data_IF_414627910279
#
_entry.id   IF_414627910279
#
_cell.length_a   1.000
_cell.length_b   1.000
_cell.length_c   1.000
_cell.angle_alpha   90.00
_cell.angle_beta   90.00
_cell.angle_gamma   90.00
#
_symmetry.space_group_name_H-M   'P 1'
#
loop_
_entity.id
_entity.type
_entity.pdbx_description
1 polymer ?
#
# COMPACT_ATOMS: atom_id res chain seq x y z
N UNK A 1 0.77 12.67 20.03
CA UNK A 1 -0.22 12.97 18.92
C UNK A 1 -1.24 13.75 19.09
N UNK A 2 -2.11 14.15 18.06
CA UNK A 2 -3.36 14.95 18.02
C UNK A 2 -4.64 13.51 17.25
N UNK A 3 -5.18 13.39 18.32
CA UNK A 3 -6.52 12.62 17.95
C UNK A 3 -8.22 13.48 17.80
N UNK A 4 -8.29 13.45 16.75
CA UNK A 4 -9.96 13.72 16.87
C UNK A 4 -10.98 13.09 16.80
N UNK A 5 -12.17 13.67 17.62
CA UNK A 5 -12.96 13.39 18.01
C UNK A 5 -14.34 13.98 17.54
N UNK A 6 -15.34 13.43 16.74
CA UNK A 6 -16.36 14.55 16.09
C UNK A 6 -17.27 14.20 16.98
N UNK A 7 -18.45 15.18 17.90
CA UNK A 7 -19.41 15.26 18.65
C UNK A 7 -20.34 15.47 17.72
N UNK A 8 -21.42 14.56 17.71
CA UNK A 8 -22.93 14.49 16.90
C UNK A 8 -23.90 14.87 17.95
N UNK A 9 -24.81 15.62 18.14
CA UNK A 9 -25.27 16.19 19.42
C UNK A 9 -26.93 17.02 18.78
N UNK A 10 -27.88 16.62 19.41
CA UNK A 10 -29.06 17.51 19.68
C UNK A 10 -29.53 18.87 19.83
N UNK A 11 -30.35 19.60 19.52
CA UNK A 11 -30.40 20.96 20.08
C UNK A 11 -31.69 21.26 20.70
N UNK A 12 -32.42 20.11 21.09
CA UNK A 12 -33.74 20.32 21.57
C UNK A 12 -33.16 19.32 23.07
N UNK A 13 -31.90 18.74 23.61
CA UNK A 13 -31.83 18.64 24.59
C UNK A 13 -30.32 19.30 25.36
N UNK A 14 -30.64 20.97 25.82
CA UNK A 14 -29.61 22.05 26.43
C UNK A 14 -28.96 20.82 27.19
N UNK A 15 -29.77 20.35 28.54
CA UNK A 15 -29.02 20.12 29.65
C UNK A 15 -28.17 18.71 29.33
N UNK A 16 -28.64 17.82 28.48
CA UNK A 16 -27.89 16.31 28.04
C UNK A 16 -26.76 16.66 26.78
N UNK A 17 -26.84 17.94 25.92
CA UNK A 17 -25.94 18.18 25.41
C UNK A 17 -24.65 19.00 26.20
N UNK A 18 -25.85 19.93 27.25
CA UNK A 18 -24.33 20.42 27.96
C UNK A 18 -23.42 19.42 29.36
N UNK A 19 -24.25 18.12 29.59
CA UNK A 19 -23.68 17.20 30.19
C UNK A 19 -22.62 16.56 29.76
N UNK A 20 -22.76 16.44 28.53
CA UNK A 20 -21.86 15.23 27.28
C UNK A 20 -20.63 16.06 27.04
N UNK A 21 -21.15 17.43 26.91
CA UNK A 21 -19.61 18.59 26.37
C UNK A 21 -19.02 18.90 27.52
N UNK A 22 -19.41 18.50 28.92
CA UNK A 22 -18.97 18.86 29.91
C UNK A 22 -18.21 17.57 30.22
N UNK A 23 -18.37 16.72 30.10
CA UNK A 23 -17.45 15.15 30.69
C UNK A 23 -16.21 15.09 29.72
N UNK A 24 -16.53 15.06 27.94
CA UNK A 24 -15.79 15.48 27.13
C UNK A 24 -14.75 15.95 27.13
N UNK A 25 -14.97 16.99 27.93
CA UNK A 25 -13.45 18.01 28.62
C UNK A 25 -13.09 17.94 29.53
N UNK A 26 -13.54 17.45 30.28
CA UNK A 26 -12.85 16.12 31.23
C UNK A 26 -12.39 14.93 31.01
N UNK A 27 -12.30 14.24 29.84
CA UNK A 27 -11.81 13.31 28.96
C UNK A 27 -10.49 14.06 28.38
N UNK A 28 -10.45 15.11 27.38
CA UNK A 28 -9.80 16.13 27.38
C UNK A 28 -8.24 16.44 28.22
N UNK A 29 -8.92 16.84 29.30
CA UNK A 29 -7.97 16.87 30.39
C UNK A 29 -7.17 15.41 30.73
N UNK A 30 -7.90 14.39 30.94
CA UNK A 30 -6.91 13.65 31.03
C UNK A 30 -6.28 12.48 29.60
N UNK A 31 -6.15 13.19 28.73
CA UNK A 31 -5.42 12.96 27.68
C UNK A 31 -4.30 13.51 27.96
N UNK A 32 -4.08 15.53 27.64
CA UNK A 32 -3.40 16.32 28.36
C UNK A 32 -2.32 16.07 29.39
N UNK A 33 -2.83 15.42 30.99
CA UNK A 33 -2.09 15.23 31.78
C UNK A 33 -1.29 13.70 31.35
N UNK A 34 -1.92 12.96 29.73
CA UNK A 34 -0.77 11.70 29.58
C UNK A 34 -0.04 12.27 28.25
N UNK A 35 0.17 13.79 28.23
CA UNK A 35 1.07 13.85 27.07
C UNK A 35 0.49 13.79 25.45
N UNK A 36 -0.52 12.76 25.72
CA UNK A 36 -1.49 13.03 24.39
C UNK A 36 -2.45 14.31 24.26
N UNK A 37 -2.58 14.69 22.68
CA UNK A 37 -3.73 15.58 22.65
C UNK A 37 -5.20 15.45 21.67
N UNK A 38 -6.12 15.33 22.14
CA UNK A 38 -7.52 15.22 21.59
C UNK A 38 -8.25 16.47 21.63
N UNK A 39 -8.52 16.51 20.47
CA UNK A 39 -9.32 17.82 19.66
C UNK A 39 -10.70 16.77 19.47
N UNK A 40 -11.52 17.68 19.67
CA UNK A 40 -13.13 17.90 19.81
C UNK A 40 -13.89 18.72 18.85
N UNK A 41 -14.71 17.96 18.17
CA UNK A 41 -15.47 18.93 17.20
C UNK A 41 -16.60 18.72 17.58
N UNK A 42 -16.99 19.98 19.11
CA UNK A 42 -18.22 20.59 19.99
C UNK A 42 -18.99 21.11 18.80
N UNK A 43 -19.04 21.67 17.70
CA UNK A 43 -19.18 22.42 16.74
C UNK A 43 -19.02 22.49 15.49
N UNK A 44 -19.36 21.41 14.92
CA UNK A 44 -19.34 21.49 13.27
C UNK A 44 -19.66 22.45 12.07
N UNK A 45 -18.64 22.36 10.97
CA UNK A 45 -18.24 23.10 9.82
C UNK A 45 -18.47 25.05 10.39
N UNK A 46 -18.01 25.20 12.05
CA UNK A 46 -17.91 26.34 12.51
C UNK A 46 -16.42 26.39 11.63
N UNK A 47 -16.23 28.30 11.39
CA UNK A 47 -14.83 29.16 11.24
C UNK A 47 -14.28 28.80 9.68
N UNK A 48 -15.31 28.25 9.12
CA UNK A 48 -14.74 28.35 7.64
C UNK A 48 -15.38 29.32 6.52
N UNK A 49 -14.51 29.77 5.30
CA UNK A 49 -14.93 30.88 5.02
C UNK A 49 -15.30 30.93 3.65
N UNK A 50 -16.40 32.14 3.49
CA UNK A 50 -16.94 31.93 1.92
C UNK A 50 -18.67 31.66 2.57
N UNK A 51 -19.32 30.59 1.88
CA UNK A 51 -20.53 30.23 1.99
C UNK A 51 -20.49 29.12 1.61
N UNK A 52 -19.91 27.89 2.06
CA UNK A 52 -19.61 26.21 1.79
C UNK A 52 -20.89 25.71 2.48
N UNK A 53 -21.10 24.38 1.96
CA UNK A 53 -21.83 23.31 2.12
C UNK A 53 -21.89 23.26 3.69
N UNK A 54 -22.57 23.33 4.82
CA UNK A 54 -22.57 22.63 5.69
C UNK A 54 -22.58 21.43 5.74
N UNK A 55 -23.30 20.72 5.73
CA UNK A 55 -23.71 19.40 4.99
C UNK A 55 -22.20 18.81 4.30
N UNK A 56 -21.56 19.32 3.53
CA UNK A 56 -20.42 18.06 2.78
C UNK A 56 -19.34 18.19 4.33
N UNK A 57 -19.55 20.17 4.74
CA UNK A 57 -18.13 19.99 5.47
C UNK A 57 -18.69 19.42 6.91
N UNK A 58 -19.61 18.79 7.57
CA UNK A 58 -20.01 18.12 8.38
C UNK A 58 -19.17 16.59 7.64
N UNK A 59 -19.78 15.71 6.17
CA UNK A 59 -19.18 14.91 6.14
C UNK A 59 -18.29 14.59 6.05
N UNK A 60 -16.65 15.30 5.63
CA UNK A 60 -15.12 16.00 5.51
C UNK A 60 -14.50 15.86 7.24
N UNK A 61 -15.74 16.33 8.14
CA UNK A 61 -15.45 16.19 9.21
C UNK A 61 -15.15 15.32 10.09
N UNK A 62 -16.49 14.17 10.03
CA UNK A 62 -16.66 13.21 10.31
C UNK A 62 -15.54 12.20 9.90
N UNK A 63 -15.62 12.09 8.06
CA UNK A 63 -14.47 11.23 7.69
C UNK A 63 -12.55 11.09 8.36
N UNK A 64 -12.84 12.46 8.78
CA UNK A 64 -11.14 12.82 9.02
C UNK A 64 -11.43 12.23 10.78
N UNK A 65 -12.35 12.22 11.25
CA UNK A 65 -11.88 11.78 13.12
C UNK A 65 -11.67 10.46 12.89
N UNK A 66 -11.12 9.83 14.46
CA UNK A 66 -10.47 8.89 14.59
C UNK A 66 -12.18 8.28 15.69
N UNK A 67 -12.76 8.84 16.17
CA UNK A 67 -13.65 8.61 17.10
C UNK A 67 -15.10 9.82 16.63
N UNK A 68 -16.01 8.80 16.41
CA UNK A 68 -17.61 9.62 16.25
C UNK A 68 -18.45 9.34 17.31
N UNK A 69 -18.87 10.35 18.12
CA UNK A 69 -19.70 9.89 19.31
C UNK A 69 -20.82 10.35 18.97
N UNK A 70 -22.31 9.75 19.58
CA UNK A 70 -23.62 10.19 18.52
C UNK A 70 -24.43 10.59 20.05
N UNK A 71 -25.25 11.64 20.17
CA UNK A 71 -26.60 11.66 21.76
C UNK A 71 -27.79 11.05 20.73
N UNK A 72 -27.77 9.72 20.85
CA UNK A 72 -28.96 9.32 20.31
C UNK A 72 -30.21 9.58 21.32
N UNK A 73 -30.30 10.73 22.29
CA UNK A 73 -31.21 10.83 23.44
C UNK A 73 -32.75 11.02 22.43
N UNK A 74 -34.27 10.96 23.25
CA UNK A 74 -35.06 11.06 22.47
C UNK A 74 -35.72 12.42 22.50
N UNK A 75 -36.00 12.57 21.15
CA UNK A 75 -35.88 14.30 21.08
C UNK A 75 -37.86 14.43 20.80
N UNK A 76 -37.87 13.52 20.38
CA UNK A 76 -39.83 13.42 20.32
C UNK A 76 -40.05 11.80 20.55
N UNK A 77 -41.43 11.82 20.42
CA UNK A 77 -42.45 10.87 20.98
C UNK A 77 -43.34 10.49 19.41
N UNK A 78 -43.67 9.20 19.19
CA UNK A 78 -44.69 8.92 17.87
C UNK A 78 -45.86 8.38 18.62
N UNK A 79 -47.47 8.69 18.36
CA UNK A 79 -48.45 7.95 18.74
C UNK A 79 -48.36 6.28 18.82
N UNK A 80 -47.61 5.84 17.62
CA UNK A 80 -47.23 4.30 18.09
C UNK A 80 -46.01 4.26 19.26
N UNK A 81 -45.81 5.48 20.57
CA UNK A 81 -45.72 4.73 21.64
C UNK A 81 -43.67 3.99 21.17
N UNK A 82 -43.19 5.02 20.01
CA UNK A 82 -41.94 4.63 19.24
C UNK A 82 -40.86 5.84 19.57
N UNK A 83 -39.89 6.33 19.48
CA UNK A 83 -39.11 7.54 20.45
C UNK A 83 -37.89 7.61 19.05
N UNK A 84 -38.13 9.12 18.80
CA UNK A 84 -37.05 9.44 17.78
C UNK A 84 -35.73 10.28 18.39
N UNK A 85 -34.81 9.88 17.91
CA UNK A 85 -33.82 10.54 17.96
C UNK A 85 -33.51 12.19 17.11
N UNK A 86 -32.64 13.01 17.38
CA UNK A 86 -32.55 14.13 16.09
C UNK A 86 -32.23 13.49 14.84
N UNK A 87 -32.65 13.87 13.74
CA UNK A 87 -32.69 13.15 12.32
C UNK A 87 -31.38 13.83 11.50
N UNK A 88 -31.10 14.82 11.83
CA UNK A 88 -29.37 15.17 11.82
C UNK A 88 -28.79 14.51 12.45
N UNK A 89 -28.27 14.23 13.46
CA UNK A 89 -27.47 13.22 14.24
C UNK A 89 -27.75 11.88 14.02
N UNK A 90 -28.42 11.65 13.23
CA UNK A 90 -29.03 9.94 12.09
C UNK A 90 -28.33 10.11 11.22
N UNK A 91 -28.76 10.94 10.56
CA UNK A 91 -28.11 11.15 9.32
C UNK A 91 -25.93 10.88 9.72
N UNK A 92 -26.21 11.66 10.51
CA UNK A 92 -24.66 12.04 10.63
C UNK A 92 -24.24 10.73 11.13
N UNK A 93 -24.91 9.60 11.78
CA UNK A 93 -24.28 8.27 12.20
C UNK A 93 -24.50 7.73 11.01
N UNK A 94 -24.91 7.77 10.24
CA UNK A 94 -25.34 6.85 8.83
C UNK A 94 -23.97 7.47 8.12
N UNK A 95 -23.29 8.65 7.74
CA UNK A 95 -22.13 8.63 7.44
C UNK A 95 -20.60 8.22 8.22
N UNK A 96 -21.01 8.27 9.97
CA UNK A 96 -19.81 7.90 10.27
C UNK A 96 -19.64 6.26 10.49
N UNK A 97 -21.01 5.63 10.32
CA UNK A 97 -20.95 3.99 10.40
C UNK A 97 -19.78 3.30 8.44
N UNK A 98 -20.73 4.27 7.26
CA UNK A 98 -20.06 4.01 6.17
C UNK A 98 -18.40 4.22 6.57
N UNK A 99 -17.69 5.42 6.84
CA UNK A 99 -16.56 6.10 6.81
C UNK A 99 -15.80 5.57 8.02
N UNK A 100 -16.02 5.58 9.00
CA UNK A 100 -15.03 4.75 10.39
C UNK A 100 -15.22 3.68 10.67
N UNK A 101 -16.59 3.14 10.14
CA UNK A 101 -16.79 1.24 11.06
C UNK A 101 -17.09 1.68 12.59
N UNK A 102 -18.19 0.80 13.06
CA UNK A 102 -19.36 0.91 14.10
C UNK A 102 -18.18 1.03 15.58
N UNK A 103 -16.62 -0.02 15.07
CA UNK A 103 -15.73 -0.12 16.62
C UNK A 103 -14.57 1.43 16.65
N UNK A 104 -15.28 2.18 15.75
CA UNK A 104 -14.61 3.67 16.29
C UNK A 104 -15.96 4.92 16.71
N UNK A 105 -17.14 4.24 16.73
CA UNK A 105 -18.42 4.79 17.10
C UNK A 105 -18.79 4.41 18.00
N UNK A 106 -19.29 5.43 18.99
CA UNK A 106 -19.83 5.21 20.35
C UNK A 106 -21.34 6.51 20.62
N UNK A 107 -22.42 5.44 20.95
CA UNK A 107 -23.92 5.53 20.61
C UNK A 107 -24.00 5.91 22.30
N UNK A 108 -24.37 7.18 22.61
CA UNK A 108 -24.84 7.78 24.04
C UNK A 108 -26.39 7.79 23.71
N UNK A 109 -26.95 7.55 25.35
CA UNK A 109 -28.37 8.02 25.29
C UNK A 109 -28.55 8.68 26.96
N UNK A 110 -29.36 9.61 27.25
CA UNK A 110 -29.61 10.32 28.24
C UNK A 110 -30.71 9.32 29.01
N UNK A 111 -30.81 8.43 30.12
CA UNK A 111 -31.06 7.37 30.11
C UNK A 111 -32.47 7.71 30.95
N UNK A 112 -32.66 9.00 31.36
CA UNK A 112 -33.78 9.60 32.05
C UNK A 112 -34.76 10.43 31.07
N UNK A 113 -34.74 10.18 30.03
CA UNK A 113 -35.69 10.62 28.56
C UNK A 113 -36.01 9.74 27.58
N UNK A 114 -34.70 8.57 27.71
CA UNK A 114 -35.16 7.14 26.72
C UNK A 114 -35.02 5.93 27.10
N UNK A 115 -35.76 5.55 25.92
CA UNK A 115 -36.21 4.24 26.44
C UNK A 115 -35.85 3.26 25.21
N UNK A 116 -34.82 2.82 25.25
CA UNK A 116 -33.89 2.09 23.98
C UNK A 116 -34.53 0.79 23.18
N UNK A 117 -35.28 0.46 23.75
CA UNK A 117 -36.20 -0.70 23.38
C UNK A 117 -37.34 0.14 22.61
N UNK A 118 -37.72 1.23 22.44
CA UNK A 118 -38.82 1.99 21.68
C UNK A 118 -37.90 2.58 20.49
N UNK A 119 -36.35 2.97 20.74
CA UNK A 119 -35.38 3.55 19.20
C UNK A 119 -36.18 2.54 17.95
N UNK A 120 -35.47 3.51 16.77
CA UNK A 120 -35.43 2.40 15.62
C UNK A 120 -34.58 1.19 15.91
N UNK A 121 -35.33 0.20 14.72
CA UNK A 121 -34.53 -1.22 14.82
C UNK A 121 -33.21 -1.18 14.57
N UNK A 122 -32.59 -0.33 13.81
CA UNK A 122 -30.86 -0.43 13.05
C UNK A 122 -30.08 0.69 14.21
N UNK A 123 -30.70 0.73 15.45
CA UNK A 123 -30.14 1.82 16.47
C UNK A 123 -30.19 0.81 17.90
N UNK A 124 -31.29 0.19 18.01
CA UNK A 124 -31.75 -0.31 19.57
C UNK A 124 -31.08 -2.20 19.89
N UNK A 125 -30.46 -2.53 18.38
CA UNK A 125 -30.11 -3.71 18.27
C UNK A 125 -28.46 -3.21 18.11
N UNK A 126 -27.99 -2.35 18.32
CA UNK A 126 -26.15 -2.11 18.49
C UNK A 126 -26.20 -1.74 19.69
N UNK A 127 -25.01 -1.56 20.56
CA UNK A 127 -24.40 -1.22 21.67
C UNK A 127 -24.40 0.24 21.74
N UNK A 128 -25.57 0.47 22.61
CA UNK A 128 -25.86 1.92 23.31
C UNK A 128 -25.09 1.73 24.54
N UNK A 129 -24.54 3.21 24.87
CA UNK A 129 -24.10 3.92 26.57
C UNK A 129 -25.18 4.26 26.83
N UNK A 130 -26.16 4.02 27.80
CA UNK A 130 -26.91 5.16 28.42
C UNK A 130 -25.76 6.07 29.60
N UNK A 131 -26.58 6.74 30.01
CA UNK A 131 -25.83 7.46 31.03
C UNK A 131 -26.86 8.38 31.92
N UNK A 132 -25.90 8.68 32.93
CA UNK A 132 -26.90 9.51 34.14
C UNK A 132 -26.44 10.91 34.42
N UNK A 133 -27.29 11.91 34.43
CA UNK A 133 -26.45 13.08 34.36
C UNK A 133 -26.08 13.60 35.81
N UNK A 134 -26.45 12.77 36.66
CA UNK A 134 -25.85 13.32 38.19
C UNK A 134 -24.63 12.10 38.23
N UNK A 135 -24.43 11.52 37.07
CA UNK A 135 -22.95 11.09 37.22
C UNK A 135 -21.81 11.89 37.04
N UNK A 136 -21.02 12.76 38.03
CA UNK A 136 -19.69 13.30 37.72
C UNK A 136 -18.81 12.46 37.06
N UNK A 137 -19.01 11.04 37.43
CA UNK A 137 -17.82 10.23 37.16
C UNK A 137 -17.55 9.83 35.37
N UNK A 138 -18.86 9.93 34.54
CA UNK A 138 -19.26 9.40 33.46
C UNK A 138 -17.93 9.50 32.62
N UNK A 139 -17.02 10.43 32.63
CA UNK A 139 -15.99 10.94 31.64
C UNK A 139 -14.58 9.73 31.85
N UNK A 140 -14.99 9.07 32.89
CA UNK A 140 -13.63 7.86 33.13
C UNK A 140 -14.09 6.64 32.05
N UNK A 141 -15.53 6.59 32.22
CA UNK A 141 -15.87 5.57 31.20
C UNK A 141 -16.00 6.07 29.96
N UNK A 142 -15.65 7.04 29.42
CA UNK A 142 -16.12 7.90 28.11
C UNK A 142 -14.78 7.53 27.50
N UNK A 143 -13.84 8.02 28.37
CA UNK A 143 -12.36 7.94 28.04
C UNK A 143 -11.92 6.36 27.35
N UNK A 144 -12.16 5.55 28.29
CA UNK A 144 -11.81 3.86 28.25
C UNK A 144 -12.34 4.06 26.83
N UNK A 145 -13.83 4.27 26.34
CA UNK A 145 -14.34 3.79 25.22
C UNK A 145 -13.56 4.61 23.95
N UNK A 146 -13.10 5.95 24.05
CA UNK A 146 -12.35 6.92 23.23
C UNK A 146 -11.04 6.08 22.83
N UNK A 147 -10.14 5.97 24.13
CA UNK A 147 -9.29 5.26 24.44
C UNK A 147 -9.16 3.79 23.37
N UNK A 148 -10.52 2.96 23.48
CA UNK A 148 -10.56 1.52 22.48
C UNK A 148 -10.71 2.13 20.94
N UNK A 149 -12.03 3.13 20.75
CA UNK A 149 -11.66 3.74 19.23
C UNK A 149 -10.70 3.69 18.61
N UNK A 150 -9.63 4.87 19.38
CA UNK A 150 -8.50 5.43 18.91
C UNK A 150 -7.71 4.08 18.63
N UNK A 151 -7.52 2.91 19.28
CA UNK A 151 -6.35 1.82 19.29
C UNK A 151 -6.84 1.25 17.60
N UNK A 152 -8.75 1.39 17.62
CA UNK A 152 -8.73 0.13 16.57
C UNK A 152 -8.33 1.23 15.72
N UNK A 153 -8.45 2.85 15.34
CA UNK A 153 -8.42 3.51 14.19
C UNK A 153 -6.87 3.53 14.11
N UNK A 154 -5.67 3.51 15.27
CA UNK A 154 -4.44 2.98 15.02
C UNK A 154 -4.22 1.98 14.22
N UNK A 155 -5.14 0.89 14.52
CA UNK A 155 -4.91 -0.54 14.12
C UNK A 155 -5.15 -0.96 12.62
N UNK A 156 -6.42 -0.08 12.21
CA UNK A 156 -7.06 0.19 10.98
C UNK A 156 -5.90 0.59 9.69
N UNK A 157 -5.23 2.23 10.30
CA UNK A 157 -4.64 2.23 9.31
C UNK A 157 -3.11 1.87 9.56
N UNK A 158 -2.57 1.41 10.08
CA UNK A 158 -1.01 0.74 10.45
C UNK A 158 -1.18 -0.83 9.31
N UNK A 159 -2.78 -1.78 9.30
CA UNK A 159 -2.53 -2.92 8.58
C UNK A 159 -2.63 -1.87 7.20
N UNK A 160 -3.07 -0.80 6.78
CA UNK A 160 -3.26 -0.24 5.40
C UNK A 160 -2.15 0.42 5.29
N UNK A 161 -1.28 1.19 5.54
CA UNK A 161 0.31 1.20 5.60
C UNK A 161 0.78 0.47 5.76
N UNK A 162 1.00 -0.97 6.03
CA UNK A 162 1.65 -2.39 6.01
C UNK A 162 1.24 -2.68 4.40
N UNK A 163 0.39 -2.67 4.21
CA UNK A 163 -0.52 -3.30 2.79
C UNK A 163 0.37 -2.66 1.57
N UNK A 164 0.25 -1.10 2.00
CA UNK A 164 0.54 -0.03 1.13
C UNK A 164 2.26 -0.39 0.65
N UNK A 165 2.98 -0.08 1.67
CA UNK A 165 4.27 -0.26 1.57
C UNK A 165 4.32 -1.89 1.00
N UNK A 166 4.02 -2.53 0.99
CA UNK A 166 4.14 -3.67 0.43
C UNK A 166 3.96 -3.62 -1.43
N UNK A 167 2.82 -3.22 -1.52
CA UNK A 167 2.62 -3.01 -2.98
C UNK A 167 3.81 -1.85 -2.99
N UNK A 168 3.91 -1.13 -2.89
CA UNK A 168 4.95 -0.13 -3.32
C UNK A 168 6.16 -0.60 -3.55
N UNK A 169 6.66 -1.60 -2.80
CA UNK A 169 8.04 -1.83 -2.56
C UNK A 169 7.68 -3.44 -4.06
N UNK A 170 6.53 -3.30 -4.47
CA UNK A 170 6.79 -4.24 -5.81
C UNK A 170 6.71 -3.88 -6.75
N UNK A 171 5.89 -2.57 -6.74
CA UNK A 171 5.66 -1.64 -8.04
C UNK A 171 6.83 -1.04 -8.42
N UNK A 172 8.04 -0.84 -7.36
CA UNK A 172 9.59 -0.36 -7.29
C UNK A 172 9.92 -1.14 -7.78
N UNK A 173 9.78 -2.88 -7.70
CA UNK A 173 10.95 -3.52 -8.73
C UNK A 173 10.50 -3.64 -10.35
N UNK A 174 9.19 -3.89 -10.01
CA UNK A 174 8.38 -3.46 -11.33
C UNK A 174 8.95 -2.82 -12.69
N UNK A 175 8.63 -0.84 -12.20
CA UNK A 175 8.93 -0.40 -12.42
C UNK A 175 10.30 -0.45 -13.42
N UNK A 176 11.29 -0.38 -12.19
CA UNK A 176 12.54 -0.29 -12.88
C UNK A 176 12.82 -1.69 -13.67
N UNK A 177 12.17 -2.80 -13.70
CA UNK A 177 12.41 -3.91 -14.82
C UNK A 177 11.84 -3.61 -15.85
N UNK A 178 10.50 -2.64 -16.10
CA UNK A 178 9.95 -1.95 -17.21
C UNK A 178 10.69 -1.48 -18.19
N UNK A 179 11.44 -0.54 -17.02
CA UNK A 179 12.23 0.69 -17.54
C UNK A 179 13.23 0.21 -18.31
N UNK A 180 13.72 -0.86 -17.63
CA UNK A 180 15.02 -1.32 -18.54
C UNK A 180 15.08 -2.12 -19.61
N UNK A 181 13.78 -2.66 -19.39
CA UNK A 181 13.71 -3.43 -20.85
C UNK A 181 12.86 -2.31 -22.01
N UNK A 182 12.64 -1.18 -21.63
CA UNK A 182 12.80 0.35 -22.82
C UNK A 182 14.31 0.92 -22.83
N UNK A 183 14.20 1.17 -22.18
CA UNK A 183 15.99 2.12 -22.28
C UNK A 183 17.41 1.40 -21.93
N UNK A 184 17.08 0.18 -21.42
CA UNK A 184 18.26 -0.33 -20.86
C UNK A 184 18.67 0.11 -19.47
N UNK A 185 20.18 0.11 -19.59
CA UNK A 185 20.51 0.59 -17.67
C UNK A 185 21.62 2.21 -17.87
N UNK A 186 21.37 2.86 -18.82
CA UNK A 186 22.70 3.64 -18.91
C UNK A 186 21.78 4.63 -19.96
N UNK A 187 20.77 4.54 -20.23
CA UNK A 187 19.95 6.06 -21.05
C UNK A 187 18.96 6.25 -20.08
N UNK A 188 18.52 7.43 -20.06
CA UNK A 188 17.35 8.00 -19.43
C UNK A 188 16.59 8.42 -20.84
N UNK A 189 15.84 8.05 -20.81
CA UNK A 189 14.45 8.35 -21.45
C UNK A 189 12.99 8.27 -21.11
N UNK A 190 12.37 9.95 -21.44
CA UNK A 190 10.87 10.37 -20.71
C UNK A 190 9.98 9.94 -21.43
N UNK A 191 9.68 8.83 -20.77
CA UNK A 191 8.55 8.34 -20.98
C UNK A 191 7.18 8.16 -21.04
N UNK A 192 6.62 9.40 -21.86
CA UNK A 192 5.41 9.90 -21.91
C UNK A 192 4.51 9.17 -22.52
N UNK A 193 4.23 8.44 -23.65
CA UNK A 193 3.64 7.85 -24.60
C UNK A 193 4.70 6.96 -25.45
N UNK A 194 3.52 5.93 -26.14
CA UNK A 194 4.33 5.26 -26.91
C UNK A 194 4.75 5.62 -28.39
N UNK A 195 5.84 5.76 -29.31
CA UNK A 195 6.18 6.23 -30.24
C UNK A 195 6.82 5.40 -31.78
N UNK A 196 6.52 5.67 -32.36
CA UNK A 196 7.07 4.66 -33.55
C UNK A 196 8.97 4.72 -33.25
N UNK A 197 9.42 5.83 -32.71
CA UNK A 197 10.97 5.57 -32.43
C UNK A 197 10.90 4.76 -31.50
N UNK A 198 10.08 4.44 -30.01
CA UNK A 198 10.51 3.83 -29.34
C UNK A 198 10.20 2.25 -29.84
N UNK A 199 9.01 1.78 -30.38
CA UNK A 199 8.63 0.55 -31.07
C UNK A 199 9.69 -0.22 -31.77
N UNK A 200 10.37 0.93 -33.11
CA UNK A 200 11.44 0.95 -34.12
C UNK A 200 12.81 0.42 -33.09
N UNK A 201 12.95 1.21 -32.02
CA UNK A 201 14.17 0.63 -31.08
C UNK A 201 13.99 -0.98 -30.39
N UNK A 202 12.85 -1.11 -30.09
CA UNK A 202 12.31 -2.44 -29.31
C UNK A 202 12.30 -3.30 -30.33
N UNK A 203 11.96 -3.57 -31.62
CA UNK A 203 12.05 -4.19 -32.81
C UNK A 203 13.85 -4.52 -33.35
N UNK A 204 14.83 -3.57 -32.87
CA UNK A 204 16.29 -3.79 -33.11
C UNK A 204 17.06 -4.53 -31.63
N UNK A 205 16.37 -4.10 -30.89
CA UNK A 205 16.68 -4.63 -29.26
C UNK A 205 16.86 -5.81 -29.06
N UNK A 206 18.21 -6.27 -28.53
CA UNK A 206 18.77 -7.84 -28.31
C UNK A 206 18.13 -7.86 -27.11
N UNK A 207 17.35 -8.70 -26.58
CA UNK A 207 17.25 -8.92 -25.40
C UNK A 207 17.93 -10.05 -24.55
N UNK A 208 18.29 -10.39 -23.26
CA UNK A 208 19.13 -11.47 -22.48
C UNK A 208 18.01 -12.04 -22.09
N UNK A 209 18.02 -13.56 -22.32
CA UNK A 209 17.20 -14.43 -21.70
C UNK A 209 16.79 -14.32 -20.38
N UNK A 210 17.67 -13.54 -19.30
CA UNK A 210 17.42 -13.10 -17.96
C UNK A 210 16.32 -12.04 -18.11
N UNK A 211 16.30 -11.06 -18.88
CA UNK A 211 15.63 -10.20 -18.88
C UNK A 211 14.11 -10.45 -19.15
N UNK A 212 14.11 -11.53 -20.45
CA UNK A 212 12.94 -12.05 -20.81
C UNK A 212 11.94 -12.89 -19.67
N UNK A 213 12.98 -13.62 -19.19
CA UNK A 213 12.26 -14.64 -17.78
C UNK A 213 12.12 -13.94 -16.72
N UNK A 214 11.67 -12.32 -16.37
CA UNK A 214 11.74 -11.74 -15.41
C UNK A 214 10.16 -12.26 -14.90
N UNK A 215 9.31 -12.77 -14.40
CA UNK A 215 8.38 -13.31 -14.02
C UNK A 215 7.92 -12.30 -12.63
N UNK A 216 6.75 -11.88 -12.75
CA UNK A 216 6.04 -10.72 -11.27
C UNK A 216 4.75 -11.78 -11.20
N UNK A 217 4.59 -12.79 -11.99
CA UNK A 217 3.65 -13.28 -11.02
C UNK A 217 3.40 -13.66 -9.17
N UNK A 218 4.58 -13.81 -8.81
CA UNK A 218 4.88 -13.79 -7.29
C UNK A 218 4.42 -12.22 -6.32
N UNK A 219 5.29 -10.84 -7.41
CA UNK A 219 4.47 -9.79 -6.64
C UNK A 219 3.13 -8.97 -7.10
N UNK A 220 2.55 -9.89 -8.12
CA UNK A 220 1.20 -9.86 -8.25
C UNK A 220 0.46 -10.75 -7.37
N UNK A 221 0.75 -12.18 -6.82
CA UNK A 221 -0.28 -12.41 -6.04
C UNK A 221 0.17 -11.69 -4.81
N UNK A 222 1.15 -11.81 -4.25
CA UNK A 222 1.39 -10.72 -2.99
C UNK A 222 0.73 -9.73 -2.84
N UNK A 223 0.52 -8.46 -4.17
CA UNK A 223 -0.17 -7.63 -4.36
C UNK A 223 -1.86 -7.64 -4.37
N UNK A 224 -1.90 -8.89 -4.85
CA UNK A 224 -3.49 -9.48 -4.52
C UNK A 224 -4.06 -9.36 -3.16
N UNK A 225 -3.21 -10.52 -2.54
CA UNK A 225 -3.06 -10.60 -0.72
C UNK A 225 -3.80 -9.37 -0.08
N UNK A 226 -2.73 -7.96 -0.74
CA UNK A 226 -2.89 -7.20 -0.09
C UNK A 226 -3.73 -6.02 -0.65
N UNK A 227 -4.39 -6.42 -1.55
CA UNK A 227 -5.28 -5.20 -2.44
C UNK A 227 -6.60 -5.12 -1.10
N UNK A 228 -7.44 -6.19 -0.66
CA UNK A 228 -8.35 -6.48 -0.11
C UNK A 228 -8.73 -5.10 1.42
N UNK A 229 -7.11 -4.75 1.54
CA UNK A 229 -6.83 -3.64 2.50
C UNK A 229 -7.12 -2.21 2.02
N UNK A 230 -6.80 -1.85 0.81
CA UNK A 230 -6.56 -0.91 -0.13
C UNK A 230 -8.15 -0.60 -0.74
N UNK A 231 -8.88 -1.85 -1.13
CA UNK A 231 -9.95 -1.57 -1.68
C UNK A 231 -11.16 -1.59 -0.46
N UNK A 232 -11.29 -1.95 0.60
CA UNK A 232 -12.22 -1.87 1.46
C UNK A 232 -11.82 -0.53 2.44
N UNK A 233 -10.72 0.28 2.20
CA UNK A 233 -10.40 1.38 3.06
C UNK A 233 -10.96 2.81 2.27
N UNK A 234 -11.30 3.50 2.99
CA UNK A 234 -12.14 4.85 2.71
C UNK A 234 -11.41 5.76 2.32
N UNK A 235 -10.00 5.96 2.74
CA UNK A 235 -8.64 6.66 2.56
C UNK A 235 -8.48 6.55 0.98
N UNK A 236 -8.83 6.24 0.02
CA UNK A 236 -8.56 5.92 -1.13
C UNK A 236 -10.20 6.24 -2.12
N UNK A 237 -9.85 6.67 -2.89
CA UNK A 237 -11.31 6.93 -3.54
C UNK A 237 -11.20 5.99 -4.76
N UNK A 238 -12.64 5.89 -5.51
CA UNK A 238 -12.78 5.14 -6.75
C UNK A 238 -11.62 4.94 -7.98
N UNK A 239 -10.80 6.14 -8.37
CA UNK A 239 -10.44 6.51 -9.18
C UNK A 239 -8.84 6.27 -9.04
N UNK A 240 -8.32 5.68 -7.65
CA UNK A 240 -7.15 5.45 -7.81
C UNK A 240 -7.03 3.95 -7.05
N UNK A 241 -8.64 3.01 -6.63
CA UNK A 241 -8.85 1.96 -6.81
C UNK A 241 -8.80 0.81 -8.41
N UNK A 242 -9.51 1.53 -9.22
CA UNK A 242 -9.54 1.48 -10.41
C UNK A 242 -8.50 1.59 -11.35
N UNK A 243 -7.16 2.27 -11.13
CA UNK A 243 -5.65 2.43 -11.38
C UNK A 243 -5.20 1.59 -11.22
N UNK A 244 -5.29 1.34 -9.73
CA UNK A 244 -4.62 0.03 -9.36
C UNK A 244 -5.11 -1.83 -9.93
N UNK A 245 -6.74 -1.50 -10.06
CA UNK A 245 -6.86 -2.98 -10.33
C UNK A 245 -6.49 -3.20 -12.00
N UNK A 246 -6.34 -1.73 -12.98
CA UNK A 246 -5.75 -1.53 -14.15
C UNK A 246 -4.51 -1.85 -14.71
N UNK A 247 -3.59 -1.54 -13.83
CA UNK A 247 -2.22 -1.95 -13.58
C UNK A 247 -2.14 -3.32 -13.36
N UNK A 248 -2.88 -3.64 -12.07
CA UNK A 248 -2.65 -5.56 -12.04
C UNK A 248 -2.87 -6.11 -13.42
N UNK A 249 -4.00 -5.82 -14.04
CA UNK A 249 -4.20 -7.10 -15.00
C UNK A 249 -3.33 -6.33 -16.06
N UNK A 250 -2.73 -5.51 -16.15
CA UNK A 250 -1.42 -4.54 -17.29
C UNK A 250 -0.20 -5.94 -16.94
N UNK A 251 -0.13 -5.92 -15.26
CA UNK A 251 1.48 -7.17 -15.19
C UNK A 251 0.63 -8.45 -15.27
N UNK A 252 -0.85 -8.99 -15.04
CA UNK A 252 -1.04 -10.08 -15.17
C UNK A 252 -0.88 -10.46 -16.91
N UNK A 253 -1.33 -9.39 -17.51
CA UNK A 253 -1.18 -9.19 -19.16
C UNK A 253 0.39 -9.57 -19.25
N UNK A 254 1.31 -8.85 -18.65
CA UNK A 254 2.42 -8.92 -18.99
C UNK A 254 3.23 -10.73 -18.52
N UNK A 255 2.51 -11.12 -17.41
CA UNK A 255 2.89 -12.78 -17.23
C UNK A 255 2.48 -13.63 -17.70
N UNK A 256 1.59 -13.47 -18.63
CA UNK A 256 1.01 -14.45 -20.11
C UNK A 256 1.89 -14.01 -21.24
N UNK A 257 2.39 -13.12 -21.21
CA UNK A 257 3.34 -12.92 -22.60
C UNK A 257 4.54 -13.76 -22.35
N UNK A 258 5.24 -13.77 -21.58
CA UNK A 258 6.25 -14.05 -20.93
C UNK A 258 6.14 -15.52 -20.42
N UNK A 259 5.32 -16.45 -19.25
CA UNK A 259 5.25 -17.75 -19.14
C UNK A 259 5.43 -18.48 -19.67
N UNK A 260 4.74 -18.33 -21.11
CA UNK A 260 4.26 -18.71 -22.41
C UNK A 260 5.43 -18.94 -23.10
N UNK A 261 6.17 -18.05 -23.05
CA UNK A 261 7.42 -18.41 -23.57
C UNK A 261 7.43 -18.06 -25.41
N UNK A 262 5.92 -18.37 -25.73
CA UNK A 262 5.67 -18.03 -26.96
C UNK A 262 6.41 -17.48 -28.27
N UNK A 263 6.93 -18.36 -28.93
CA UNK A 263 7.66 -18.56 -30.46
C UNK A 263 7.11 -17.23 -31.46
N UNK A 264 5.74 -16.87 -31.19
CA UNK A 264 4.82 -15.75 -31.38
C UNK A 264 5.55 -13.95 -30.81
N UNK A 265 5.72 -14.37 -29.84
CA UNK A 265 6.14 -12.80 -29.37
C UNK A 265 8.04 -12.96 -29.74
N UNK A 266 8.92 -13.93 -29.50
CA UNK A 266 10.62 -13.41 -28.79
C UNK A 266 10.75 -14.86 -30.08
N UNK A 267 11.80 -14.31 -31.22
CA UNK A 267 12.69 -15.06 -31.30
C UNK A 267 13.80 -15.24 -30.87
N UNK A 268 14.22 -16.79 -30.77
CA UNK A 268 15.88 -16.53 -30.33
C UNK A 268 16.98 -16.17 -31.30
N UNK A 269 18.43 -15.42 -31.41
CA UNK A 269 18.56 -15.31 -32.42
C UNK A 269 20.72 -15.84 -31.98
N UNK A 270 21.06 -16.23 -32.58
CA UNK A 270 21.93 -16.50 -32.82
C UNK A 270 23.07 -15.05 -32.92
N UNK A 271 24.40 -15.17 -32.10
CA UNK A 271 25.26 -13.90 -31.68
C UNK A 271 26.31 -14.29 -31.64
N UNK A 272 27.20 -14.41 -33.07
CA UNK A 272 29.00 -14.80 -32.83
C UNK A 272 29.37 -13.85 -32.06
N UNK A 273 29.34 -12.66 -32.14
CA UNK A 273 30.39 -11.48 -31.63
C UNK A 273 30.31 -11.36 -29.62
N UNK A 274 29.72 -12.07 -28.86
CA UNK A 274 28.97 -12.27 -27.76
C UNK A 274 29.34 -13.75 -26.96
N UNK A 275 30.36 -14.17 -27.37
CA UNK A 275 30.69 -15.25 -26.80
C UNK A 275 31.68 -14.68 -25.29
N UNK A 276 31.18 -15.18 -24.24
CA UNK A 276 32.23 -15.36 -23.35
C UNK A 276 31.25 -14.99 -22.09
N UNK A 277 30.50 -16.66 -21.57
CA UNK A 277 29.29 -17.02 -20.85
C UNK A 277 29.86 -18.33 -20.43
N UNK A 278 28.90 -18.76 -19.13
CA UNK A 278 29.13 -20.82 -18.73
C UNK A 278 27.69 -20.76 -18.29
N UNK A 279 27.80 -22.18 -17.81
CA UNK A 279 26.03 -22.80 -17.66
C UNK A 279 26.49 -24.61 -17.27
N UNK A 280 26.00 -24.72 -16.46
CA UNK A 280 25.92 -26.48 -15.92
C UNK A 280 25.74 -27.40 -16.84
N UNK A 281 26.05 -28.22 -16.42
CA UNK A 281 26.00 -29.81 -17.02
C UNK A 281 24.64 -30.05 -17.57
N UNK A 282 23.42 -29.48 -16.95
CA UNK A 282 21.79 -29.84 -16.94
C UNK A 282 21.03 -28.27 -18.18
N UNK A 283 21.98 -27.54 -18.40
CA UNK A 283 22.20 -26.32 -19.78
C UNK A 283 21.79 -24.77 -18.89
N UNK A 284 21.93 -25.00 -17.83
CA UNK A 284 21.74 -23.47 -17.00
C UNK A 284 22.71 -22.42 -17.43
N UNK A 285 22.46 -21.27 -17.74
CA UNK A 285 23.81 -19.99 -18.21
C UNK A 285 23.93 -19.05 -17.11
N UNK A 286 24.96 -18.81 -17.08
CA UNK A 286 25.78 -17.84 -16.68
C UNK A 286 27.02 -17.15 -16.99
N UNK A 287 27.49 -15.73 -16.63
CA UNK A 287 28.59 -15.31 -16.77
C UNK A 287 29.86 -15.16 -16.60
N UNK A 288 30.82 -14.74 -17.39
CA UNK A 288 32.25 -14.88 -17.10
C UNK A 288 32.91 -13.47 -16.61
N UNK A 289 34.09 -12.91 -15.93
CA UNK A 289 33.84 -11.65 -15.36
C UNK A 289 35.24 -11.53 -16.45
N UNK A 290 35.42 -10.02 -16.27
CA UNK A 290 36.76 -9.55 -16.75
C UNK A 290 37.75 -9.37 -15.35
N UNK A 291 39.09 -9.28 -15.49
CA UNK A 291 39.81 -9.72 -14.65
C UNK A 291 40.16 -9.12 -13.46
N UNK A 292 40.00 -8.30 -13.05
CA UNK A 292 40.12 -7.46 -12.06
C UNK A 292 39.47 -6.79 -10.91
N UNK A 293 37.95 -6.79 -10.77
CA UNK A 293 36.96 -6.71 -10.09
C UNK A 293 36.41 -7.52 -8.75
N UNK A 294 37.30 -7.16 -7.75
CA UNK A 294 36.41 -8.06 -6.57
C UNK A 294 35.02 -8.14 -6.61
N UNK A 295 34.36 -9.30 -6.14
CA UNK A 295 32.81 -9.51 -5.80
C UNK A 295 32.19 -8.66 -4.34
N UNK A 296 32.39 -7.29 -4.52
CA UNK A 296 32.12 -7.09 -2.95
C UNK A 296 30.59 -7.27 -2.48
N UNK A 297 30.04 -8.27 -1.64
CA UNK A 297 29.23 -8.30 -1.00
C UNK A 297 27.77 -7.65 -1.23
N UNK A 298 26.86 -8.72 -2.14
CA UNK A 298 25.45 -8.58 -1.66
C UNK A 298 24.43 -9.72 -2.63
N UNK A 299 24.11 -10.59 -2.82
CA UNK A 299 23.12 -11.11 -3.71
C UNK A 299 22.45 -12.20 -3.07
N UNK A 300 21.50 -12.77 -2.52
CA UNK A 300 20.91 -14.29 -2.29
C UNK A 300 19.55 -14.17 -3.06
N UNK A 301 19.33 -15.11 -3.63
CA UNK A 301 17.88 -15.51 -4.23
C UNK A 301 17.34 -16.88 -3.39
N UNK A 302 16.03 -17.06 -4.20
CA UNK A 302 15.40 -18.96 -3.07
C UNK A 302 15.93 -20.10 -3.85
N UNK A 303 16.20 -20.79 -2.41
CA UNK A 303 16.89 -22.19 -2.91
C UNK A 303 16.75 -22.79 -4.39
N UNK A 304 17.67 -23.19 -4.98
CA UNK A 304 18.13 -23.82 -6.65
C UNK A 304 17.59 -22.40 -6.95
N UNK A 305 18.97 -21.19 -6.63
CA UNK A 305 18.94 -19.92 -7.12
C UNK A 305 20.44 -19.99 -7.02
N UNK A 306 21.35 -19.67 -8.38
CA UNK A 306 22.69 -19.08 -8.31
C UNK A 306 23.57 -17.81 -8.67
N UNK A 307 24.60 -17.59 -8.51
CA UNK A 307 25.38 -16.24 -8.66
C UNK A 307 26.06 -16.18 -9.09
N UNK A 308 26.67 -15.09 -9.23
CA UNK A 308 28.16 -14.42 -9.89
C UNK A 308 28.07 -13.48 -9.89
N UNK A 309 28.80 -12.20 -9.65
CA UNK A 309 29.11 -10.91 -10.67
C UNK A 309 29.94 -10.81 -11.50
N UNK A 310 30.15 -9.46 -12.12
CA UNK A 310 31.57 -8.95 -13.45
C UNK A 310 31.52 -7.67 -12.91
N UNK A 311 33.13 -6.68 -13.01
CA UNK A 311 32.92 -5.50 -13.29
C UNK A 311 32.02 -4.79 -13.36
N UNK A 312 31.10 -5.01 -14.79
CA UNK A 312 29.93 -3.99 -15.32
C UNK A 312 28.85 -4.67 -15.41
N UNK A 313 28.56 -5.33 -14.32
CA UNK A 313 26.87 -6.20 -13.83
C UNK A 313 26.75 -6.14 -12.47
N UNK A 314 25.99 -5.00 -11.80
CA UNK A 314 25.05 -5.13 -10.57
C UNK A 314 24.00 -6.07 -10.80
N UNK A 315 23.74 -6.05 -9.78
CA UNK A 315 23.05 -7.63 -9.26
C UNK A 315 21.79 -6.72 -8.39
N UNK A 316 21.06 -6.07 -9.10
CA UNK A 316 20.32 -5.50 -8.37
C UNK A 316 18.31 -6.10 -8.30
N UNK A 317 17.94 -6.97 -8.61
CA UNK A 317 16.87 -8.02 -8.41
C UNK A 317 16.47 -8.50 -7.34
N UNK A 318 17.24 -8.32 -6.12
CA UNK A 318 16.62 -8.33 -4.86
C UNK A 318 16.54 -7.84 -3.66
N UNK A 319 15.54 -7.62 -2.71
CA UNK A 319 15.02 -9.06 -2.21
C UNK A 319 13.91 -8.67 -1.22
N UNK A 320 13.61 -9.59 -0.71
CA UNK A 320 12.55 -9.28 0.65
C UNK A 320 13.21 -9.01 1.91
N UNK A 321 13.56 -8.05 2.94
CA UNK A 321 13.91 -7.61 3.81
C UNK A 321 13.61 -8.34 5.29
N UNK A 322 12.34 -8.93 5.03
CA UNK A 322 12.07 -10.08 6.69
C UNK A 322 13.05 -10.98 6.96
N UNK A 323 13.64 -11.84 5.70
CA UNK A 323 14.01 -13.24 6.17
C UNK A 323 15.67 -12.57 6.77
N UNK A 324 16.25 -11.73 6.84
CA UNK A 324 17.59 -11.73 7.20
C UNK A 324 17.35 -11.17 8.62
N UNK A 325 16.66 -10.87 9.09
CA UNK A 325 16.58 -9.98 10.44
C UNK A 325 16.46 -10.80 11.86
N UNK A 326 15.39 -12.36 11.98
CA UNK A 326 15.78 -13.50 12.73
C UNK A 326 17.66 -13.94 12.36
N UNK A 327 17.97 -13.89 11.52
CA UNK A 327 19.37 -14.69 11.20
C UNK A 327 20.40 -13.50 11.74
N UNK A 328 20.30 -12.43 11.36
CA UNK A 328 21.45 -11.58 12.30
C UNK A 328 21.47 -11.57 13.70
N UNK A 329 20.25 -11.93 14.38
CA UNK A 329 20.50 -11.88 15.53
C UNK A 329 21.34 -12.76 16.41
N UNK A 330 21.75 -14.18 15.59
CA UNK A 330 22.26 -14.98 16.07
C UNK A 330 23.76 -14.73 15.72
N UNK A 331 24.26 -14.04 15.11
CA UNK A 331 25.74 -13.92 14.28
C UNK A 331 26.47 -12.67 15.52
N UNK A 332 27.08 -13.18 16.63
CA UNK A 332 28.08 -12.54 17.60
C UNK A 332 29.11 -13.41 16.74
N UNK A 333 30.44 -12.86 16.24
CA UNK A 333 31.63 -12.69 16.05
C UNK A 333 31.69 -14.14 15.92
N UNK A 334 31.99 -14.87 14.59
CA UNK A 334 32.78 -15.99 14.00
C UNK A 334 33.44 -15.92 12.46
N UNK A 335 34.47 -16.39 11.85
CA UNK A 335 34.91 -16.95 10.60
C UNK A 335 34.01 -17.25 9.45
N UNK A 336 33.17 -17.11 9.14
CA UNK A 336 32.44 -18.41 8.49
C UNK A 336 33.00 -19.75 7.76
N UNK A 337 32.82 -20.85 8.20
CA UNK A 337 33.30 -21.53 7.29
C UNK A 337 31.78 -22.19 6.45
N UNK A 338 32.33 -22.64 5.62
CA UNK A 338 30.68 -22.95 4.53
C UNK A 338 30.64 -24.36 4.91
N UNK A 339 29.38 -25.21 4.72
CA UNK A 339 28.84 -26.37 5.04
C UNK A 339 29.79 -27.50 3.73
N UNK A 340 30.39 -28.46 3.82
CA UNK A 340 30.87 -29.78 3.61
C UNK A 340 29.88 -29.90 2.19
N UNK A 341 28.60 -29.99 2.02
CA UNK A 341 28.33 -30.29 0.76
C UNK A 341 27.82 -28.99 0.00
N UNK A 342 28.41 -27.82 0.19
CA UNK A 342 28.32 -26.77 -0.97
C UNK A 342 29.40 -26.71 -1.95
N UNK A 343 30.23 -26.46 -1.50
CA UNK A 343 31.51 -26.61 -2.27
C UNK A 343 31.97 -27.78 -2.75
N UNK A 344 31.47 -28.97 -2.30
CA UNK A 344 31.62 -30.24 -3.36
C UNK A 344 30.45 -30.11 -4.15
N UNK A 345 29.29 -29.79 -4.06
CA UNK A 345 28.22 -29.81 -5.18
C UNK A 345 28.71 -28.72 -6.16
N UNK A 346 29.54 -28.04 -6.22
CA UNK A 346 30.05 -27.12 -7.30
C UNK A 346 31.01 -27.59 -8.20
N UNK A 347 32.11 -28.25 -7.11
CA UNK A 347 33.53 -29.09 -7.84
C UNK A 347 33.05 -30.07 -9.22
N UNK A 348 31.85 -30.87 -8.70
CA UNK A 348 31.93 -31.78 -9.39
C UNK A 348 30.91 -31.89 -10.64
N UNK A 349 30.69 -30.93 -11.04
CA UNK A 349 29.45 -30.21 -12.45
C UNK A 349 30.90 -29.39 -13.27
N UNK A 350 30.38 -29.65 -14.66
CA UNK A 350 30.81 -28.97 -15.68
C UNK A 350 29.97 -27.56 -16.11
N UNK A 351 30.84 -26.48 -17.00
CA UNK A 351 30.35 -25.40 -17.35
C UNK A 351 30.29 -24.94 -18.29
N UNK A 352 29.46 -24.22 -19.68
CA UNK A 352 29.17 -24.06 -21.27
C UNK A 352 28.81 -22.68 -21.53
N UNK A 353 28.82 -21.59 -22.57
CA UNK A 353 28.05 -20.53 -22.82
C UNK A 353 26.56 -20.24 -22.72
N UNK A 354 26.76 -18.99 -22.25
CA UNK A 354 25.14 -18.29 -22.80
C UNK A 354 24.90 -17.32 -24.07
N UNK A 355 24.84 -17.75 -25.19
CA UNK A 355 24.83 -17.59 -26.06
C UNK A 355 22.91 -17.20 -26.49
N UNK A 356 22.01 -17.31 -25.83
CA UNK A 356 20.41 -17.40 -26.09
C UNK A 356 19.88 -15.65 -25.90
N UNK A 357 20.37 -15.37 -27.07
CA UNK A 357 19.70 -13.68 -27.24
C UNK A 357 18.40 -14.12 -28.01
N UNK A 358 17.59 -12.60 -27.60
CA UNK A 358 16.48 -12.44 -28.24
C UNK A 358 15.78 -11.34 -28.95
N UNK A 359 15.33 -11.53 -29.62
CA UNK A 359 14.71 -10.50 -30.44
C UNK A 359 13.05 -10.60 -30.43
N UNK A 360 12.20 -9.48 -30.48
CA UNK A 360 10.78 -9.30 -30.44
C UNK A 360 10.64 -9.34 -32.24
N UNK A 361 9.47 -10.59 -32.06
CA UNK A 361 9.09 -10.60 -33.15
C UNK A 361 8.38 -9.32 -34.11
N UNK A 362 8.81 -8.82 -35.56
CA UNK A 362 8.05 -7.92 -35.83
C UNK A 362 6.24 -7.06 -35.52
N UNK A 363 5.17 -8.18 -35.59
CA UNK A 363 3.96 -7.55 -35.14
C UNK A 363 4.24 -7.99 -33.54
N UNK A 364 4.95 -7.98 -32.49
CA UNK A 364 4.27 -8.17 -30.96
C UNK A 364 5.44 -7.02 -30.50
N UNK A 365 6.58 -6.20 -31.13
CA UNK A 365 7.53 -5.01 -30.38
C UNK A 365 6.05 -4.10 -30.50
N UNK A 366 5.06 -3.89 -30.89
CA UNK A 366 4.50 -2.93 -30.88
C UNK A 366 3.35 -3.28 -29.25
N UNK A 367 2.91 -4.20 -29.39
CA UNK A 367 2.02 -4.91 -28.46
C UNK A 367 2.70 -4.86 -27.01
N UNK A 368 4.07 -5.48 -27.24
CA UNK A 368 4.89 -5.25 -26.03
C UNK A 368 5.35 -3.98 -25.34
N UNK A 369 5.70 -3.15 -25.99
CA UNK A 369 6.11 -1.62 -26.15
C UNK A 369 5.00 -1.02 -25.62
N UNK A 370 3.82 -1.00 -26.36
CA UNK A 370 2.55 -0.31 -25.32
C UNK A 370 2.62 -0.58 -23.83
N UNK A 371 2.22 -2.42 -24.09
CA UNK A 371 2.39 -3.14 -22.66
C UNK A 371 3.17 -2.26 -21.44
N UNK A 372 4.35 -2.24 -21.42
CA UNK A 372 5.99 -1.81 -21.06
C UNK A 372 5.07 -0.59 -20.64
N UNK A 373 5.34 0.13 -22.00
CA UNK A 373 4.49 1.80 -21.11
C UNK A 373 3.11 1.92 -20.63
N UNK A 374 2.60 1.54 -20.52
CA UNK A 374 1.44 1.20 -19.76
C UNK A 374 1.50 0.90 -18.58
N UNK A 375 2.23 0.23 -17.75
CA UNK A 375 2.51 -0.38 -16.85
C UNK A 375 3.46 0.95 -16.25
N UNK A 376 4.44 1.68 -16.95
CA UNK A 376 5.12 2.47 -16.36
C UNK A 376 4.27 3.77 -16.09
N UNK A 377 2.97 4.42 -16.96
CA UNK A 377 2.15 5.67 -16.91
C UNK A 377 1.65 5.60 -15.99
N UNK A 378 0.94 3.69 -15.56
CA UNK A 378 -0.25 3.35 -14.51
C UNK A 378 0.62 3.80 -13.13
N UNK A 379 1.96 3.07 -13.15
CA UNK A 379 2.58 3.35 -12.12
C UNK A 379 3.03 4.24 -11.38
N UNK A 380 3.21 5.14 -12.47
CA UNK A 380 3.48 6.78 -11.94
C UNK A 380 2.15 7.65 -11.77
N UNK A 381 1.10 7.54 -12.37
CA UNK A 381 -0.28 7.85 -11.85
C UNK A 381 -0.60 7.73 -10.92
N UNK A 382 -0.26 6.34 -10.01
CA UNK A 382 -0.84 5.94 -8.42
C UNK A 382 -0.19 6.66 -7.56
N UNK A 383 1.81 6.48 -8.21
CA UNK A 383 2.18 7.66 -7.07
C UNK A 383 2.35 8.78 -7.30
N UNK A 384 2.01 9.89 -8.47
CA UNK A 384 1.47 10.83 -8.11
C UNK A 384 0.07 11.54 -7.37
N UNK A 385 -1.54 10.46 -7.55
CA UNK A 385 -1.99 10.33 -6.43
C UNK A 385 -1.31 10.35 -4.93
N UNK A 386 -0.39 9.28 -4.37
CA UNK A 386 -0.01 9.14 -3.29
C UNK A 386 0.84 10.60 -3.04
N UNK A 387 1.14 11.31 -3.16
CA UNK A 387 2.32 12.55 -3.58
C UNK A 387 3.12 12.35 -3.44
N UNK A 388 3.64 11.04 -3.43
CA UNK A 388 5.35 10.41 -4.50
C UNK A 388 5.44 10.99 -5.55
N UNK A 389 7.26 11.21 -5.38
CA UNK A 389 7.81 11.14 -7.08
C UNK A 389 9.08 10.24 -7.15
N UNK A 390 8.76 10.26 -8.57
CA UNK A 390 9.99 8.89 -8.51
C UNK A 390 11.48 9.71 -8.92
N UNK A 391 12.47 9.44 -8.57
CA UNK A 391 13.68 10.10 -8.90
C UNK A 391 14.27 8.48 -9.70
N UNK A 392 15.92 9.40 -10.15
CA UNK A 392 16.75 8.23 -10.70
C UNK A 392 18.24 8.80 -9.76
N UNK A 393 18.68 7.25 -9.33
CA UNK A 393 19.78 7.25 -8.27
C UNK A 393 21.06 6.70 -9.11
N UNK A 394 22.08 7.37 -8.92
CA UNK A 394 23.18 6.42 -9.84
C UNK A 394 23.65 5.95 -8.36
N UNK A 395 24.04 4.13 -8.17
CA UNK A 395 24.39 3.34 -7.33
C UNK A 395 26.54 3.83 -7.13
N UNK A 396 27.17 5.24 -7.75
CA UNK A 396 28.04 4.84 -7.85
C UNK A 396 28.88 4.16 -8.63
N UNK A 397 28.80 3.14 -9.39
CA UNK A 397 28.97 2.03 -10.22
C UNK A 397 28.91 2.40 -11.39
N UNK A 398 28.07 3.44 -11.63
CA UNK A 398 27.19 4.30 -13.47
C UNK A 398 26.16 3.88 -13.71
N UNK A 399 25.62 2.82 -12.41
CA UNK A 399 24.00 2.42 -12.75
C UNK A 399 23.03 3.34 -12.34
N UNK A 400 22.43 3.76 -13.56
CA UNK A 400 20.85 4.31 -13.35
C UNK A 400 19.73 3.14 -12.59
N UNK A 401 18.84 3.54 -11.37
CA UNK A 401 18.24 3.09 -10.64
C UNK A 401 16.89 4.10 -10.08
N UNK A 402 15.71 3.91 -10.33
CA UNK A 402 14.59 4.56 -9.76
C UNK A 402 14.59 4.32 -8.23
N UNK A 403 13.84 5.04 -7.66
CA UNK A 403 13.30 5.32 -6.30
C UNK A 403 12.41 6.16 -5.84
N UNK A 404 11.33 5.87 -5.22
CA UNK A 404 10.19 6.76 -5.07
C UNK A 404 10.35 7.33 -3.25
N UNK A 405 10.20 8.44 -3.23
CA UNK A 405 9.97 9.54 -2.24
C UNK A 405 8.90 10.66 -2.45
N UNK A 406 8.99 11.07 -1.11
CA UNK A 406 7.89 12.04 -1.30
C UNK A 406 8.25 13.57 -1.41
N UNK A 407 7.12 13.71 -1.75
CA UNK A 407 7.15 15.46 -2.17
C UNK A 407 7.08 16.24 -0.86
#
# INVERSE_FOLDING_TARGET
MTYKVFLAWQSELYDTQKYIKGQLRKVKNMFAEKGDNLDIIFYPAQNEAGSPSIPDLIIEQIKESDVFIADLSTVANLESGKELSNANVMFELGVARAYLGENRIIILVDKDVTNIEKLAFDINHSRITSFDKADQSFYKNLCEYIIKAINYAKNQRNILNYSMNTILSHLLIIYNNCFRLLSGYDETIEIRQVSDSLINSMKNKIFWAIQIYNNFEPMLFSMNENMRQVVNSDIFDQNYKMKLIDLMKAIEHYCFVFQKNSASFFSQVENESILNYLMDSCGTFLKVAVSDDEIDKSVFFRDNTYLFSSPNMPICDCFDKRSIKEYLSVMKESNVKMPNGLVTKIKDHKYILCDRFYKLNADSAEIFTELLVKIILLIESILQELGLVIRMEEDGKKQNYFSFHRK
#
